data_IF_390723085509
#
_entry.id   IF_390723085509
#
_cell.length_a   1.000
_cell.length_b   1.000
_cell.length_c   1.000
_cell.angle_alpha   90.00
_cell.angle_beta   90.00
_cell.angle_gamma   90.00
#
_symmetry.space_group_name_H-M   'P 1'
#
loop_
_entity.id
_entity.type
_entity.pdbx_description
1 polymer ?
#
# COMPACT_ATOMS: atom_id res chain seq x y z
N UNK A 1 29.30 10.39 -65.78
CA UNK A 1 28.79 11.21 -64.58
C UNK A 1 27.61 10.54 -64.20
N UNK A 2 26.82 9.67 -64.85
CA UNK A 2 25.54 9.10 -64.01
C UNK A 2 26.21 7.78 -62.64
N UNK A 3 27.37 7.34 -62.68
CA UNK A 3 27.49 6.41 -61.32
C UNK A 3 28.30 6.68 -60.57
N UNK A 4 28.25 8.30 -60.36
CA UNK A 4 29.45 9.26 -59.75
C UNK A 4 27.73 9.60 -58.64
N UNK A 5 26.83 10.39 -59.52
CA UNK A 5 25.66 10.68 -58.73
C UNK A 5 25.10 9.66 -58.13
N UNK A 6 24.77 8.65 -58.51
CA UNK A 6 24.11 7.18 -57.72
C UNK A 6 24.91 6.39 -56.92
N UNK A 7 26.00 6.61 -57.38
CA UNK A 7 27.25 6.42 -55.35
C UNK A 7 26.68 7.16 -54.73
N UNK A 8 26.72 8.92 -55.15
CA UNK A 8 26.40 9.48 -54.06
C UNK A 8 25.27 9.61 -53.10
N UNK A 9 23.78 9.47 -53.75
CA UNK A 9 22.54 9.12 -53.60
C UNK A 9 22.83 8.18 -52.54
N UNK A 10 22.94 6.73 -52.97
CA UNK A 10 23.29 5.61 -52.26
C UNK A 10 23.91 5.84 -50.65
N UNK A 11 25.31 6.68 -50.93
CA UNK A 11 26.12 6.70 -49.78
C UNK A 11 25.21 7.86 -48.97
N UNK A 12 24.71 8.39 -49.50
CA UNK A 12 23.99 10.02 -48.59
C UNK A 12 22.64 9.43 -47.73
N UNK A 13 22.11 8.12 -48.14
CA UNK A 13 20.67 7.78 -47.83
C UNK A 13 21.46 6.65 -46.96
N UNK A 14 22.65 5.98 -46.68
CA UNK A 14 22.75 5.18 -45.76
C UNK A 14 23.38 6.26 -44.77
N UNK A 15 23.89 7.37 -45.17
CA UNK A 15 24.15 8.61 -43.83
C UNK A 15 22.92 8.83 -42.92
N UNK A 16 21.71 8.98 -43.48
CA UNK A 16 20.79 9.47 -43.05
C UNK A 16 20.14 8.18 -42.48
N UNK A 17 20.54 7.13 -42.82
CA UNK A 17 19.44 5.83 -42.16
C UNK A 17 20.45 5.32 -40.57
N UNK A 18 21.46 5.50 -40.63
CA UNK A 18 23.02 5.35 -39.12
C UNK A 18 22.11 6.67 -38.72
N UNK A 19 21.70 8.24 -39.56
CA UNK A 19 21.81 8.96 -38.23
C UNK A 19 20.42 8.71 -37.21
N UNK A 20 19.09 8.18 -38.33
CA UNK A 20 17.86 8.50 -37.71
C UNK A 20 17.87 7.07 -36.68
N UNK A 21 18.76 5.98 -36.79
CA UNK A 21 18.75 4.75 -36.39
C UNK A 21 19.80 5.19 -35.03
N UNK A 22 20.63 5.68 -34.91
CA UNK A 22 21.01 6.60 -33.89
C UNK A 22 20.11 7.36 -33.07
N UNK A 23 19.45 7.98 -33.36
CA UNK A 23 18.57 8.97 -32.78
C UNK A 23 17.41 8.22 -32.43
N UNK A 24 16.91 6.86 -33.13
CA UNK A 24 16.19 6.46 -32.18
C UNK A 24 16.47 5.16 -31.26
N UNK A 25 17.83 5.09 -31.49
CA UNK A 25 18.71 4.77 -30.17
C UNK A 25 18.42 4.91 -28.97
N UNK A 26 18.90 6.47 -28.83
CA UNK A 26 19.35 7.23 -28.11
C UNK A 26 17.83 7.68 -27.38
N UNK A 27 16.78 7.80 -27.89
CA UNK A 27 15.22 8.27 -27.33
C UNK A 27 14.72 6.65 -26.69
N UNK A 28 14.77 5.45 -26.98
CA UNK A 28 14.89 4.29 -26.25
C UNK A 28 15.10 4.07 -25.29
N UNK A 29 16.70 4.22 -24.86
CA UNK A 29 17.25 4.44 -23.67
C UNK A 29 16.76 5.59 -22.93
N UNK A 30 16.71 6.71 -23.42
CA UNK A 30 15.73 8.02 -22.33
C UNK A 30 14.80 7.74 -21.85
N UNK A 31 13.69 6.78 -22.69
CA UNK A 31 12.11 6.21 -22.17
C UNK A 31 12.44 5.32 -21.30
N UNK A 32 13.50 4.48 -21.44
CA UNK A 32 13.52 2.98 -20.07
C UNK A 32 14.00 3.81 -19.09
N UNK A 33 14.89 4.95 -18.50
CA UNK A 33 15.09 5.41 -17.19
C UNK A 33 14.06 5.94 -16.95
N UNK A 34 13.00 6.93 -17.71
CA UNK A 34 12.09 7.64 -17.69
C UNK A 34 11.12 6.61 -16.92
N UNK A 35 10.70 5.85 -17.63
CA UNK A 35 9.44 4.88 -16.97
C UNK A 35 10.09 4.00 -16.11
N UNK A 36 11.15 3.96 -15.61
CA UNK A 36 11.26 2.86 -14.31
C UNK A 36 11.40 3.94 -13.09
N UNK A 37 11.65 4.91 -13.60
CA UNK A 37 11.91 6.14 -12.30
C UNK A 37 10.32 6.39 -11.89
N UNK A 38 9.41 6.56 -12.92
CA UNK A 38 8.12 7.12 -12.49
C UNK A 38 7.18 5.61 -12.29
N UNK A 39 7.86 4.31 -12.25
CA UNK A 39 7.24 3.18 -11.63
C UNK A 39 7.41 3.21 -10.32
N UNK A 40 8.57 4.03 -9.94
CA UNK A 40 9.18 3.50 -8.86
C UNK A 40 8.19 4.90 -7.75
N UNK A 41 8.49 6.08 -8.43
CA UNK A 41 7.32 7.12 -7.69
C UNK A 41 5.81 6.50 -7.54
N UNK A 42 5.59 6.19 -8.54
CA UNK A 42 3.91 5.53 -7.82
C UNK A 42 4.31 4.51 -7.24
N UNK A 43 4.76 3.16 -7.21
CA UNK A 43 5.16 2.75 -6.09
C UNK A 43 4.92 3.26 -4.45
N UNK A 44 5.80 4.08 -4.57
CA UNK A 44 6.43 4.92 -2.88
C UNK A 44 4.94 5.32 -2.81
N UNK A 45 4.03 6.34 -3.54
CA UNK A 45 2.61 6.70 -3.25
C UNK A 45 1.99 6.07 -2.61
N UNK A 46 1.79 4.95 -3.66
CA UNK A 46 0.88 3.75 -3.32
C UNK A 46 0.94 3.45 -1.82
N UNK A 47 2.11 3.19 -1.56
CA UNK A 47 2.44 2.62 0.03
C UNK A 47 2.24 3.55 0.86
N UNK A 48 2.82 4.83 0.62
CA UNK A 48 1.93 6.56 1.84
C UNK A 48 0.94 6.40 1.51
N UNK A 49 -0.36 5.98 0.59
CA UNK A 49 -1.61 5.60 0.97
C UNK A 49 -1.87 5.32 1.26
N UNK A 50 -1.68 3.78 1.29
CA UNK A 50 -1.97 2.49 2.09
C UNK A 50 -1.21 2.88 3.33
N UNK A 51 -0.20 3.50 3.82
CA UNK A 51 0.35 3.60 5.03
C UNK A 51 -0.86 4.43 6.08
N UNK A 52 -0.97 5.42 5.62
CA UNK A 52 -1.71 6.88 5.60
C UNK A 52 -2.55 6.54 6.34
N UNK A 53 -4.07 5.65 5.79
CA UNK A 53 -5.22 5.07 6.04
C UNK A 53 -5.30 4.34 7.51
N UNK A 54 -3.88 4.27 7.67
CA UNK A 54 -4.13 3.57 9.05
C UNK A 54 -3.01 4.37 10.27
N UNK A 55 -2.23 5.35 9.68
CA UNK A 55 -1.51 5.69 10.53
C UNK A 55 -2.31 6.97 11.28
N UNK A 56 -3.21 7.18 10.46
CA UNK A 56 -4.36 8.04 10.62
C UNK A 56 -5.50 7.95 11.98
N UNK A 57 -5.02 6.78 12.37
CA UNK A 57 -5.40 6.11 13.49
C UNK A 57 -4.72 6.48 14.86
N UNK A 58 -3.37 6.63 14.41
CA UNK A 58 -2.45 6.67 15.37
C UNK A 58 -2.40 7.14 16.73
N UNK A 59 -2.16 7.09 18.03
CA UNK A 59 -2.24 8.06 19.47
C UNK A 59 -3.35 8.54 19.43
N UNK A 60 -3.95 8.20 18.80
CA UNK A 60 -5.66 8.96 18.76
C UNK A 60 -6.29 8.36 20.44
N UNK A 61 -7.24 9.00 20.78
CA UNK A 61 -8.13 8.58 21.61
C UNK A 61 -9.23 8.27 20.77
N UNK A 62 -9.69 6.98 20.40
CA UNK A 62 -10.50 6.49 19.59
C UNK A 62 -11.50 5.98 20.18
N UNK A 63 -12.79 6.15 19.30
CA UNK A 63 -14.41 5.57 19.64
C UNK A 63 -13.93 3.98 19.23
N UNK A 64 -15.13 3.31 19.46
CA UNK A 64 -15.82 2.09 18.72
C UNK A 64 -15.77 1.97 17.89
N UNK A 65 -16.30 3.15 17.13
CA UNK A 65 -16.35 2.90 15.66
C UNK A 65 -15.00 3.41 14.76
N UNK A 66 -14.25 4.05 15.57
CA UNK A 66 -13.03 3.84 15.14
C UNK A 66 -12.40 2.45 14.92
N UNK A 67 -12.43 1.89 15.76
CA UNK A 67 -12.36 0.58 16.15
C UNK A 67 -12.35 -0.30 14.85
N UNK A 68 -13.80 -0.21 14.57
CA UNK A 68 -14.52 -1.42 13.64
C UNK A 68 -14.02 -0.73 12.48
N UNK A 69 -13.82 0.59 11.98
CA UNK A 69 -13.33 0.84 10.87
C UNK A 69 -11.71 0.68 10.59
N UNK A 70 -10.83 0.25 11.84
CA UNK A 70 -9.82 -0.07 11.22
C UNK A 70 -9.98 -1.99 11.03
N UNK A 71 -10.76 -2.33 11.28
CA UNK A 71 -10.50 -3.59 11.25
C UNK A 71 -11.12 -4.03 10.33
N UNK A 72 -12.09 -3.38 9.71
CA UNK A 72 -12.99 -3.30 8.32
C UNK A 72 -11.80 -2.69 7.26
N UNK A 73 -11.05 -1.86 7.51
CA UNK A 73 -9.67 -1.40 6.67
C UNK A 73 -8.53 -2.87 6.36
N UNK A 74 -8.48 -3.03 7.49
CA UNK A 74 -7.46 -4.33 7.45
C UNK A 74 -7.84 -5.38 6.87
N UNK A 75 -9.29 -5.96 7.42
CA UNK A 75 -10.24 -6.87 6.15
C UNK A 75 -9.79 -6.45 4.95
N UNK A 76 -10.29 -5.15 4.34
CA UNK A 76 -10.26 -5.07 3.24
C UNK A 76 -8.79 -4.75 2.45
N UNK A 77 -8.39 -4.48 3.03
CA UNK A 77 -6.67 -4.55 2.42
C UNK A 77 -6.23 -6.15 2.26
N UNK A 78 -6.40 -7.22 3.78
CA UNK A 78 -6.12 -8.52 3.36
C UNK A 78 -7.08 -9.25 2.04
N UNK A 79 -8.19 -9.07 1.75
CA UNK A 79 -9.00 -9.70 0.89
C UNK A 79 -8.74 -9.10 -0.31
N UNK A 80 -8.22 -7.52 -0.94
CA UNK A 80 -8.13 -7.39 -2.06
C UNK A 80 -6.13 -7.60 -2.54
N UNK A 81 -5.81 -8.49 -1.71
CA UNK A 81 -3.95 -8.78 -2.04
C UNK A 81 -3.55 -7.93 -2.43
N UNK A 82 -4.00 -6.80 -2.40
CA UNK A 82 -3.13 -5.26 -3.61
C UNK A 82 -1.66 -5.02 -2.94
N UNK A 83 -1.46 -5.66 -1.84
CA UNK A 83 0.01 -5.48 -0.77
C UNK A 83 0.55 -6.88 -0.32
N UNK A 84 1.84 -7.07 -0.46
CA UNK A 84 2.19 -8.55 -0.21
C UNK A 84 2.50 -8.48 1.28
N UNK A 85 1.74 -7.85 2.24
CA UNK A 85 1.72 -8.22 3.24
C UNK A 85 0.61 -8.06 3.98
N UNK A 86 0.58 -8.60 5.10
CA UNK A 86 -0.98 -9.19 5.70
C UNK A 86 -0.96 -8.69 6.95
N UNK A 87 -1.88 -7.78 7.10
CA UNK A 87 -2.40 -6.47 8.04
C UNK A 87 -2.59 -7.40 9.12
N UNK A 88 -2.02 -7.56 10.09
CA UNK A 88 -2.53 -8.18 11.41
C UNK A 88 -3.09 -6.81 12.70
N UNK A 89 -4.42 -7.19 13.77
CA UNK A 89 -4.93 -6.30 14.06
C UNK A 89 -5.36 -7.54 15.47
N UNK A 90 -4.09 -6.59 17.17
CA UNK A 90 -4.45 -7.08 17.83
C UNK A 90 -5.20 -6.39 18.64
N UNK A 91 -6.29 -6.53 19.72
CA UNK A 91 -7.01 -5.88 20.25
C UNK A 91 -6.90 -6.46 21.77
N UNK A 92 -6.64 -5.66 22.12
CA UNK A 92 -6.23 -6.01 24.14
C UNK A 92 -7.60 -5.31 24.90
N UNK A 93 -8.51 -5.90 25.09
CA UNK A 93 -9.60 -5.57 26.43
C UNK A 93 -10.70 -6.17 26.07
N UNK A 94 -10.92 -7.37 24.83
CA UNK A 94 -12.49 -8.33 24.63
C UNK A 94 -11.77 -9.39 24.75
N UNK A 95 -11.94 -10.30 25.81
CA UNK A 95 -11.62 -11.49 25.86
C UNK A 95 -12.53 -12.13 24.74
N UNK A 96 -13.98 -11.89 24.36
CA UNK A 96 -14.93 -12.67 23.41
C UNK A 96 -14.54 -12.70 22.11
N UNK A 97 -13.63 -12.18 21.46
CA UNK A 97 -13.40 -12.16 19.77
C UNK A 97 -12.57 -13.16 19.87
N UNK A 98 -12.99 -13.52 18.50
CA UNK A 98 -12.09 -14.90 17.95
C UNK A 98 -10.62 -14.07 17.42
N UNK A 99 -9.28 -14.89 18.09
CA UNK A 99 -8.30 -15.13 17.58
C UNK A 99 -7.25 -15.89 17.42
N UNK A 100 -6.36 -15.78 16.51
CA UNK A 100 -5.13 -16.99 15.78
C UNK A 100 -4.22 -16.82 17.45
N UNK A 101 -3.61 -18.21 16.36
CA UNK A 101 -2.63 -18.31 17.38
C UNK A 101 -1.96 -17.37 18.34
N UNK A 102 -1.57 -16.51 17.46
CA UNK A 102 -0.64 -15.63 17.62
C UNK A 102 -1.07 -14.09 18.76
N UNK A 103 -2.73 -14.79 18.56
CA UNK A 103 -2.91 -13.80 19.22
C UNK A 103 -4.02 -12.40 18.39
N UNK A 104 -3.22 -12.37 17.31
CA UNK A 104 -4.32 -11.72 16.38
C UNK A 104 -5.47 -11.98 15.96
N UNK A 105 -6.46 -10.78 15.67
CA UNK A 105 -8.16 -11.12 15.43
C UNK A 105 -8.03 -11.78 13.92
N UNK A 106 -9.01 -12.74 14.42
CA UNK A 106 -9.36 -13.77 13.14
C UNK A 106 -10.38 -12.63 12.08
N UNK A 107 -9.77 -11.87 11.26
CA UNK A 107 -10.55 -10.53 10.25
C UNK A 107 -11.55 -11.02 9.84
N UNK A 108 -11.68 -11.70 9.39
CA UNK A 108 -12.94 -12.96 8.48
C UNK A 108 -14.15 -13.58 9.57
N UNK A 109 -14.03 -13.54 10.27
CA UNK A 109 -14.41 -13.89 11.51
C UNK A 109 -15.63 -13.10 12.51
N UNK A 110 -14.59 -11.52 12.61
CA UNK A 110 -14.75 -10.76 13.73
C UNK A 110 -16.54 -10.01 12.90
N UNK A 111 -17.55 -10.35 13.95
CA UNK A 111 -18.65 -9.62 13.40
C UNK A 111 -18.40 -7.98 14.22
N UNK A 112 -18.43 -7.07 13.41
CA UNK A 112 -18.68 -5.74 14.04
C UNK A 112 -19.32 -5.61 13.60
N UNK A 113 -20.38 -6.15 13.88
CA UNK A 113 -22.20 -5.52 14.69
C UNK A 113 -21.94 -5.96 16.01
N UNK A 114 -21.56 -7.08 16.49
CA UNK A 114 -21.88 -7.46 17.58
C UNK A 114 -20.54 -6.45 18.56
N UNK A 115 -19.82 -6.21 17.95
CA UNK A 115 -18.48 -4.98 18.51
C UNK A 115 -19.14 -4.03 18.83
N UNK A 116 -19.79 -3.25 18.07
CA UNK A 116 -21.02 -2.24 17.90
C UNK A 116 -21.63 -2.05 19.60
N UNK A 117 -22.96 -3.19 18.91
CA UNK A 117 -23.91 -3.54 19.83
C UNK A 117 -23.37 -3.98 21.41
N UNK A 118 -22.38 -4.01 21.61
CA UNK A 118 -21.49 -4.65 23.20
C UNK A 118 -21.05 -3.22 23.58
N UNK A 119 -20.44 -2.46 23.05
CA UNK A 119 -20.22 -1.02 22.82
C UNK A 119 -20.90 -0.32 23.64
N UNK A 120 -22.34 -0.63 23.21
CA UNK A 120 -23.76 0.47 23.54
C UNK A 120 -24.03 -0.04 24.97
N UNK A 121 -23.31 -1.45 25.32
CA UNK A 121 -23.85 -1.76 26.90
C UNK A 121 -22.50 -1.30 27.92
N UNK A 122 -21.13 -0.67 27.18
CA UNK A 122 -20.21 -0.43 27.94
C UNK A 122 -20.03 1.06 28.10
N UNK A 123 -19.32 1.50 28.77
CA UNK A 123 -19.41 3.25 28.85
C UNK A 123 -19.18 3.82 27.64
N UNK A 124 -20.39 4.70 27.08
CA UNK A 124 -19.62 5.37 25.96
C UNK A 124 -18.63 6.23 25.80
N UNK A 125 -18.13 6.19 27.21
CA UNK A 125 -16.49 6.93 27.36
C UNK A 125 -15.68 6.44 27.21
N UNK A 126 -15.72 5.00 26.90
CA UNK A 126 -14.41 4.18 26.57
C UNK A 126 -13.34 4.55 25.34
N UNK A 127 -12.45 5.17 26.11
CA UNK A 127 -11.39 5.09 24.53
C UNK A 127 -9.94 4.03 24.61
N UNK A 128 -9.92 4.30 23.30
CA UNK A 128 -8.82 3.08 23.23
C UNK A 128 -7.83 3.85 22.37
N UNK A 129 -6.55 3.25 22.67
CA UNK A 129 -5.27 4.19 21.77
C UNK A 129 -4.86 2.89 20.77
N UNK A 130 -4.59 3.11 19.79
CA UNK A 130 -3.95 2.28 18.46
C UNK A 130 -2.17 2.66 18.26
N UNK A 131 -1.77 1.76 18.19
CA UNK A 131 -0.24 1.90 17.35
C UNK A 131 -0.01 1.09 16.81
N UNK A 132 0.30 1.65 15.28
CA UNK A 132 0.63 0.98 14.04
C UNK A 132 1.97 0.90 13.61
N UNK A 133 2.64 -0.09 13.35
CA UNK A 133 4.11 -1.35 13.26
C UNK A 133 3.46 -1.44 11.80
N UNK A 134 5.18 -1.00 10.93
CA UNK A 134 5.68 -1.62 9.89
C UNK A 134 5.76 -2.77 10.04
N UNK A 135 5.28 -3.85 8.98
CA UNK A 135 5.20 -5.59 8.70
C UNK A 135 6.94 -5.21 8.35
N UNK A 136 7.48 -6.67 9.07
CA UNK A 136 9.29 -7.03 9.26
C UNK A 136 9.51 -6.85 7.52
N UNK A 137 10.44 -6.49 7.35
CA UNK A 137 11.25 -6.19 6.08
C UNK A 137 10.72 -6.17 4.78
N UNK A 138 9.72 -4.90 5.42
CA UNK A 138 8.66 -4.23 4.39
C UNK A 138 8.09 -2.45 5.16
N UNK A 139 7.90 -2.11 3.97
CA UNK A 139 8.05 -0.54 4.18
C UNK A 139 5.94 -0.41 3.89
N UNK A 140 5.31 -2.01 4.68
CA UNK A 140 3.46 -1.52 4.66
C UNK A 140 3.37 -1.61 5.97
N UNK A 141 2.45 -1.19 6.38
CA UNK A 141 1.75 -0.99 7.68
C UNK A 141 1.08 -2.58 7.69
N UNK A 142 2.03 -3.52 8.79
CA UNK A 142 1.23 -5.09 9.16
C UNK A 142 1.03 -5.16 10.41
N UNK A 143 1.00 -3.95 11.21
CA UNK A 143 0.87 -4.84 12.67
C UNK A 143 0.05 -3.02 13.26
N UNK A 144 -1.18 -4.07 13.75
CA UNK A 144 -1.94 -2.71 14.63
C UNK A 144 -2.31 -3.00 15.90
N UNK A 145 -2.10 -2.62 16.64
CA UNK A 145 -2.55 -2.27 18.52
C UNK A 145 -3.12 -1.71 18.83
N UNK A 146 -4.12 -2.37 19.07
CA UNK A 146 -5.71 -1.58 19.37
C UNK A 146 -6.00 -2.23 21.08
N UNK A 147 -5.23 -1.31 22.01
CA UNK A 147 -6.29 -0.98 23.55
C UNK A 147 -6.77 -0.28 24.37
N UNK A 148 -7.47 -0.88 25.32
CA UNK A 148 -8.73 0.08 26.10
C UNK A 148 -7.60 0.72 26.85
N UNK A 149 -8.13 2.13 27.16
CA UNK A 149 -7.74 2.94 27.83
C UNK A 149 -8.27 2.63 29.16
N UNK A 150 -7.58 2.18 30.23
CA UNK A 150 -8.25 2.04 31.70
C UNK A 150 -7.85 3.82 32.48
N UNK A 151 -9.10 4.40 32.38
CA UNK A 151 -8.94 5.40 33.65
C UNK A 151 -9.46 5.00 34.86
#
# INVERSE_FOLDING_TARGET
>A
MENASKALLIAGGMLLFILVASFATLLFRRMGSQTSEFYKDMSDTEIYEFNQQFFNYEGRELRIQDVVSIINLARDANKREVVPVIVEVYFQGNDSLETNVDGSLKLDRVDTKSILSKSINDDINTRYSCTVEYAENSNYVGIITISKNTT
#
